data_IF_022217085358
#
_entry.id   IF_022217085358
#
_cell.length_a   1.000
_cell.length_b   1.000
_cell.length_c   1.000
_cell.angle_alpha   90.00
_cell.angle_beta   90.00
_cell.angle_gamma   90.00
#
_symmetry.space_group_name_H-M   'P 1'
#
loop_
_entity.id
_entity.type
_entity.pdbx_description
1 polymer ?
#
# COMPACT_ATOMS: atom_id res chain seq x y z
N UNK A 1 3.43 -5.00 -16.77
CA UNK A 1 3.24 -4.80 -15.05
C UNK A 1 4.20 -5.70 -14.04
N UNK A 2 5.28 -5.69 -13.64
CA UNK A 2 5.94 -6.44 -12.59
C UNK A 2 4.89 -6.92 -11.62
N UNK A 3 4.73 -8.02 -11.45
CA UNK A 3 4.24 -8.19 -9.86
C UNK A 3 2.47 -8.19 -9.74
N UNK A 4 1.21 -8.27 -10.74
CA UNK A 4 -0.04 -8.09 -10.43
C UNK A 4 -0.44 -9.27 -9.61
N UNK A 5 0.04 -9.36 -8.80
CA UNK A 5 -0.46 -10.77 -7.32
C UNK A 5 0.28 -10.83 -6.09
N UNK A 6 1.56 -9.88 -6.01
CA UNK A 6 2.29 -9.64 -5.11
C UNK A 6 1.82 -9.21 -3.97
N UNK A 7 1.54 -9.96 -2.81
CA UNK A 7 1.55 -9.11 -1.28
C UNK A 7 2.37 -8.60 -0.94
N UNK A 8 2.36 -7.25 -0.99
CA UNK A 8 3.39 -6.23 -0.31
C UNK A 8 3.21 -5.70 1.63
N UNK A 9 4.03 -5.79 2.03
CA UNK A 9 3.55 -5.65 3.69
C UNK A 9 3.94 -4.24 4.10
N UNK A 10 3.02 -4.21 5.30
CA UNK A 10 3.14 -2.32 5.38
C UNK A 10 4.26 -2.20 5.36
N UNK A 11 5.73 -2.79 5.95
CA UNK A 11 6.77 -2.58 6.30
C UNK A 11 7.32 -2.12 5.06
N UNK A 12 7.23 -3.23 4.11
CA UNK A 12 8.18 -2.77 2.65
C UNK A 12 7.37 -1.49 2.25
N UNK A 13 6.20 -1.28 2.50
CA UNK A 13 5.41 0.01 1.46
C UNK A 13 6.18 1.04 2.43
N UNK A 14 6.41 1.20 3.65
CA UNK A 14 7.07 2.38 4.77
C UNK A 14 8.64 2.45 4.17
N UNK A 15 9.40 1.36 4.21
CA UNK A 15 10.52 1.06 3.30
C UNK A 15 10.72 1.91 2.51
N UNK A 16 10.19 1.48 1.50
CA UNK A 16 10.41 2.19 0.32
C UNK A 16 9.72 3.60 -0.14
N UNK A 17 8.91 4.39 0.78
CA UNK A 17 8.48 5.97 0.94
C UNK A 17 9.05 6.78 1.53
N UNK A 18 9.82 5.97 2.52
CA UNK A 18 10.27 6.96 3.83
C UNK A 18 12.27 6.40 3.54
N UNK A 19 12.88 7.11 3.08
CA UNK A 19 14.14 7.30 3.16
C UNK A 19 15.42 7.50 4.41
N UNK A 20 14.74 8.01 5.12
CA UNK A 20 15.41 8.16 6.53
C UNK A 20 14.16 9.27 7.10
N UNK A 21 14.21 9.00 8.77
CA UNK A 21 14.27 9.77 9.69
C UNK A 21 13.00 10.77 9.88
N UNK A 22 11.52 10.39 9.65
CA UNK A 22 10.48 10.93 9.90
C UNK A 22 9.20 10.14 10.69
N UNK A 23 9.27 10.62 11.92
CA UNK A 23 8.14 9.88 13.02
C UNK A 23 6.93 9.15 12.03
N UNK A 24 7.03 7.51 12.29
CA UNK A 24 6.35 6.81 11.71
C UNK A 24 4.76 6.42 12.65
N UNK A 25 3.81 7.49 11.86
CA UNK A 25 2.48 7.75 12.20
C UNK A 25 2.22 6.30 11.39
N UNK A 26 1.50 5.43 12.51
CA UNK A 26 1.54 4.20 12.19
C UNK A 26 0.11 3.92 11.46
N UNK A 27 -0.38 4.94 10.95
CA UNK A 27 -1.42 5.00 10.25
C UNK A 27 -1.10 5.73 8.30
N UNK A 28 -0.33 6.27 8.61
CA UNK A 28 -0.02 6.89 6.98
C UNK A 28 -0.43 6.18 6.10
N UNK A 29 0.55 5.04 5.77
CA UNK A 29 -0.30 3.69 5.32
C UNK A 29 -1.64 4.03 4.16
N UNK A 30 -2.25 3.43 5.84
CA UNK A 30 -4.16 3.40 5.49
C UNK A 30 -4.25 4.71 4.71
N UNK A 31 -3.77 5.89 5.16
CA UNK A 31 -4.93 6.97 4.36
C UNK A 31 -3.93 7.41 3.22
N UNK A 32 -2.91 6.86 2.44
CA UNK A 32 -2.17 6.87 1.22
C UNK A 32 -3.21 5.93 0.62
N UNK A 33 -3.41 4.52 1.05
CA UNK A 33 -4.13 3.84 0.43
C UNK A 33 -5.60 4.22 -0.25
N UNK A 34 -5.85 4.51 1.09
CA UNK A 34 -7.48 5.62 1.20
C UNK A 34 -7.59 6.70 -0.24
N UNK A 35 -6.77 7.30 -0.01
CA UNK A 35 -6.52 8.48 -0.90
C UNK A 35 -6.29 8.03 -3.02
N UNK A 36 -5.21 7.05 -2.50
CA UNK A 36 -5.12 6.29 -3.98
C UNK A 36 -6.50 5.96 -4.75
N UNK A 37 -7.12 4.77 -3.82
CA UNK A 37 -8.59 4.04 -4.45
C UNK A 37 -9.47 5.10 -4.57
N UNK A 38 -9.13 6.54 -3.65
CA UNK A 38 -9.90 7.37 -4.32
C UNK A 38 -9.85 8.25 -5.25
N UNK A 39 -8.99 7.67 -6.03
CA UNK A 39 -8.68 8.77 -7.17
C UNK A 39 -8.57 7.70 -8.59
N UNK A 40 -8.07 6.53 -8.03
CA UNK A 40 -8.21 5.49 -9.53
C UNK A 40 -8.88 4.09 -9.56
N UNK A 41 -9.72 4.16 -8.60
CA UNK A 41 -10.66 2.98 -8.16
C UNK A 41 -10.42 2.12 -7.25
N UNK A 42 -11.03 2.05 -6.80
CA UNK A 42 -11.64 1.18 -5.39
C UNK A 42 -10.96 -0.52 -5.77
N UNK A 43 -11.00 -0.83 -6.46
CA UNK A 43 -10.40 -2.25 -6.90
C UNK A 43 -9.45 -2.56 -7.25
N UNK A 44 -8.31 -1.27 -7.50
CA UNK A 44 -7.21 -1.48 -8.41
C UNK A 44 -6.28 -1.79 -6.78
N UNK A 45 -6.38 -1.93 -5.42
CA UNK A 45 -6.00 -2.05 -4.32
C UNK A 45 -6.53 -2.88 -3.37
N UNK A 46 -5.97 -4.26 -3.20
CA UNK A 46 -7.14 -5.09 -2.20
C UNK A 46 -6.06 -5.12 -1.11
N UNK A 47 -7.21 -5.18 0.19
CA UNK A 47 -5.86 -5.24 1.53
C UNK A 47 -6.17 -7.13 1.49
N UNK A 48 -5.01 -7.25 1.96
CA UNK A 48 -4.93 -8.43 2.68
C UNK A 48 -4.49 -9.12 3.96
N UNK A 49 -5.98 -8.71 4.69
CA UNK A 49 -5.60 -8.79 6.49
C UNK A 49 -4.56 -9.40 7.09
N UNK A 50 -3.91 -8.67 7.90
CA UNK A 50 -2.81 -9.48 8.28
C UNK A 50 -1.41 -9.43 7.60
N UNK A 51 -1.66 -9.27 6.20
CA UNK A 51 -0.21 -9.41 4.96
C UNK A 51 0.39 -8.32 4.68
N UNK A 52 -0.87 -7.55 4.22
CA UNK A 52 -0.35 -6.03 3.40
C UNK A 52 -1.51 -5.76 2.76
N UNK A 53 -0.77 -5.31 1.06
CA UNK A 53 -1.70 -4.96 -0.24
C UNK A 53 -1.15 -5.52 -1.12
N UNK A 54 -1.95 -5.53 -2.11
CA UNK A 54 -1.88 -6.51 -3.29
C UNK A 54 -2.38 -5.49 -4.70
N UNK A 55 -1.90 -5.30 -5.76
CA UNK A 55 -2.44 -4.84 -6.33
C UNK A 55 -3.15 -5.69 -7.74
N UNK A 56 -4.21 -5.27 -8.44
CA UNK A 56 -5.52 -5.75 -8.86
C UNK A 56 -5.05 -5.22 -10.21
N UNK A 57 -4.54 -5.98 -11.02
CA UNK A 57 -4.58 -5.10 -12.53
C UNK A 57 -6.26 -5.91 -13.37
N UNK A 58 -7.50 -5.53 -13.15
CA UNK A 58 -8.62 -6.02 -14.03
C UNK A 58 -8.23 -5.64 -15.92
#
# INVERSE_FOLDING_TARGET
MHNPEKVISRTELVEHIYKQDFDRDSNTIEVFIGRIRKKIAPDVIKTVRGLGYQLHAN
#
